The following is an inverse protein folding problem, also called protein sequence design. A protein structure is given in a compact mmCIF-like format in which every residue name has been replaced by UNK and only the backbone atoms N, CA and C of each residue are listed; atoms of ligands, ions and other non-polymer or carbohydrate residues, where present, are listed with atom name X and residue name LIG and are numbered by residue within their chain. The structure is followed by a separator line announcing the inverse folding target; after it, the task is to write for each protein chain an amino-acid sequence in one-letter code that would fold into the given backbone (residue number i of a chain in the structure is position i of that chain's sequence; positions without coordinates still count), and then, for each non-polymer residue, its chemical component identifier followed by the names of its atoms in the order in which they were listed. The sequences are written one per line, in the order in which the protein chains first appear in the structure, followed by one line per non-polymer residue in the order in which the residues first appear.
data_IF_756744188436
#
_entry.id   IF_756744188436
#
_cell.length_a   1.000
_cell.length_b   1.000
_cell.length_c   1.000
_cell.angle_alpha   90.00
_cell.angle_beta   90.00
_cell.angle_gamma   90.00
#
_symmetry.space_group_name_H-M   'P 1'
#
loop_
_entity.id
_entity.type
_entity.pdbx_description
1 polymer ?
#
# COMPACT_ATOMS: atom_id res chain seq x y z
N UNK A 1 21.72 -11.82 1.54
CA UNK A 1 20.69 -11.70 1.68
C UNK A 1 20.11 -12.98 0.86
N UNK A 2 18.44 -13.70 1.98
CA UNK A 2 17.98 -14.86 1.04
C UNK A 2 16.51 -14.44 1.11
N UNK A 3 16.58 -15.33 -0.17
CA UNK A 3 14.48 -15.48 -0.31
C UNK A 3 13.75 -15.72 0.89
N UNK A 4 13.06 -15.34 0.69
CA UNK A 4 11.73 -15.72 2.26
C UNK A 4 10.28 -16.01 1.23
N UNK A 5 10.23 -15.15 0.21
CA UNK A 5 8.86 -16.04 -0.18
C UNK A 5 9.23 -14.97 -1.54
N UNK A 6 7.79 -15.71 -2.59
CA UNK A 6 7.98 -15.12 -4.10
C UNK A 6 6.39 -15.65 -4.05
N UNK A 7 6.27 -14.50 -5.40
CA UNK A 7 4.32 -14.76 -5.74
C UNK A 7 4.70 -13.66 -7.19
N UNK A 8 3.54 -13.88 -8.08
CA UNK A 8 3.34 -13.75 -9.04
C UNK A 8 2.33 -13.21 -9.89
N UNK A 9 1.33 -12.41 -10.41
CA UNK A 9 0.63 -12.37 -10.99
C UNK A 9 0.64 -11.85 -12.55
N UNK A 10 -0.13 -11.98 -13.24
CA UNK A 10 -0.24 -11.89 -14.82
C UNK A 10 -1.26 -10.98 -15.39
N UNK A 11 -0.51 -10.15 -15.84
CA UNK A 11 -1.69 -9.15 -16.51
C UNK A 11 -2.04 -8.96 -17.80
N UNK A 12 -3.22 -9.58 -18.51
CA UNK A 12 -3.61 -8.96 -19.51
C UNK A 12 -4.51 -7.47 -20.07
N UNK A 13 -3.92 -6.87 -21.14
CA UNK A 13 -4.29 -5.74 -21.50
C UNK A 13 -4.33 -4.24 -20.75
N UNK A 14 -3.40 -4.50 -19.88
CA UNK A 14 -2.62 -3.69 -18.97
C UNK A 14 -3.81 -2.55 -18.13
N UNK A 15 -4.05 -1.38 -18.02
CA UNK A 15 -5.20 -0.90 -17.50
C UNK A 15 -6.57 -0.84 -17.45
N UNK A 16 -6.92 -1.76 -18.84
CA UNK A 16 -8.16 -1.94 -19.09
C UNK A 16 -8.08 -3.39 -19.70
N UNK A 17 -8.20 -4.56 -18.59
CA UNK A 17 -8.04 -5.75 -19.03
C UNK A 17 -8.63 -6.13 -17.53
N UNK A 18 -7.03 -7.37 -17.28
CA UNK A 18 -7.19 -7.85 -16.11
C UNK A 18 -5.99 -8.72 -15.25
N UNK A 19 -6.26 -9.30 -14.48
CA UNK A 19 -4.92 -9.64 -13.92
C UNK A 19 -5.33 -11.60 -12.96
N UNK A 20 -4.23 -12.04 -12.45
CA UNK A 20 -4.61 -13.05 -12.82
C UNK A 20 -3.21 -13.96 -11.79
N UNK A 21 -3.93 -14.96 -10.86
CA UNK A 21 -2.64 -15.65 -10.33
C UNK A 21 -2.81 -16.57 -10.87
N UNK A 22 -1.40 -17.28 -11.48
CA UNK A 22 -0.74 -18.58 -12.67
C UNK A 22 -1.47 -19.54 -11.92
N UNK A 23 -1.86 -20.35 -10.90
CA UNK A 23 -2.64 -20.81 -10.44
C UNK A 23 -4.30 -20.65 -10.62
N UNK A 24 -4.56 -19.56 -10.73
CA UNK A 24 -6.49 -19.27 -10.90
C UNK A 24 -6.96 -18.67 -9.74
N UNK A 25 -6.02 -18.65 -8.32
CA UNK A 25 -6.29 -18.59 -7.46
C UNK A 25 -6.84 -17.24 -6.98
N UNK A 26 -6.47 -16.31 -7.54
CA UNK A 26 -7.10 -14.72 -7.64
C UNK A 26 -7.10 -14.01 -9.04
N UNK A 27 -8.13 -13.33 -9.22
CA UNK A 27 -8.50 -12.62 -10.50
C UNK A 27 -9.17 -11.50 -10.37
N UNK A 28 -9.29 -10.19 -11.08
CA UNK A 28 -9.52 -9.36 -10.84
C UNK A 28 -9.73 -8.56 -11.91
N UNK A 29 -10.57 -7.63 -12.10
CA UNK A 29 -10.81 -7.12 -13.53
C UNK A 29 -10.04 -5.72 -12.95
N UNK A 30 -9.31 -5.12 -14.19
CA UNK A 30 -8.28 -4.25 -14.07
C UNK A 30 -9.28 -2.72 -14.92
N UNK A 31 -9.80 -1.47 -14.12
CA UNK A 31 -11.03 -1.14 -15.09
C UNK A 31 -9.94 0.78 -14.79
N UNK A 32 -10.61 1.55 -15.71
CA UNK A 32 -9.86 3.18 -15.76
C UNK A 32 -9.97 3.79 -14.91
N UNK A 33 -9.69 4.52 -13.85
CA UNK A 33 -9.84 5.16 -12.84
C UNK A 33 -11.34 6.05 -13.34
N UNK A 34 -12.20 6.30 -12.15
CA UNK A 34 -13.16 7.51 -12.26
C UNK A 34 -14.53 6.71 -13.32
N UNK A 35 -14.04 5.71 -13.87
CA UNK A 35 -15.45 5.04 -14.76
C UNK A 35 -16.49 4.30 -13.92
N UNK A 36 -17.80 3.94 -13.41
CA UNK A 36 -18.79 3.14 -13.15
C UNK A 36 -18.29 1.92 -13.24
N UNK A 37 -17.45 1.15 -13.56
CA UNK A 37 -17.44 0.04 -13.76
C UNK A 37 -17.03 -1.48 -12.40
N UNK A 38 -16.98 -2.53 -12.60
CA UNK A 38 -16.28 -3.29 -11.81
C UNK A 38 -14.91 -3.44 -11.82
N UNK A 39 -14.10 -3.90 -10.72
CA UNK A 39 -12.80 -3.83 -11.12
C UNK A 39 -12.06 -3.34 -10.20
N UNK A 40 -10.62 -2.81 -10.09
CA UNK A 40 -9.81 -2.32 -9.58
C UNK A 40 -8.72 -1.83 -10.59
N UNK A 41 -7.78 -0.88 -10.06
CA UNK A 41 -6.76 -0.14 -10.57
C UNK A 41 -5.57 -0.50 -10.37
N UNK A 42 -4.26 -0.19 -10.43
CA UNK A 42 -2.71 -0.24 -10.24
C UNK A 42 -2.61 0.35 -8.77
N UNK A 43 -3.08 1.62 -8.81
CA UNK A 43 -3.05 2.86 -7.83
C UNK A 43 -3.64 2.09 -6.57
N UNK A 44 -5.32 1.27 -6.61
CA UNK A 44 -6.16 0.86 -5.67
C UNK A 44 -5.09 -0.66 -5.19
N UNK A 45 -4.59 -1.39 -5.78
CA UNK A 45 -3.70 -2.39 -5.77
C UNK A 45 -2.59 -1.84 -4.86
N UNK A 46 -1.85 -0.81 -5.56
CA UNK A 46 -0.70 -0.42 -4.31
C UNK A 46 -0.85 -0.07 -3.30
N UNK A 47 -2.19 0.74 -2.80
CA UNK A 47 -2.90 0.88 -1.70
C UNK A 47 -3.21 0.03 -0.94
N UNK A 48 -3.82 -0.87 -1.28
CA UNK A 48 -3.96 -1.97 -0.71
C UNK A 48 -3.11 -2.82 0.16
N UNK A 49 -1.94 -3.30 -1.31
CA UNK A 49 -0.32 -3.67 -0.47
C UNK A 49 0.08 -2.66 0.53
N UNK A 50 0.05 -1.57 0.05
CA UNK A 50 0.74 -1.00 1.18
C UNK A 50 0.20 -0.98 2.64
N UNK A 51 -0.77 -0.29 2.41
CA UNK A 51 -1.95 -0.75 3.82
C UNK A 51 -1.45 -1.70 4.48
N UNK A 52 -1.54 -2.78 3.64
CA UNK A 52 -1.38 -4.61 4.51
C UNK A 52 -0.17 -4.62 5.04
N UNK A 53 1.02 -4.43 4.08
CA UNK A 53 2.14 -4.65 4.48
C UNK A 53 2.77 -3.55 5.73
N UNK A 54 2.50 -2.25 5.60
CA UNK A 54 2.54 -1.16 6.68
C UNK A 54 1.86 -1.82 8.00
N UNK A 55 0.54 -1.80 8.18
CA UNK A 55 -0.51 -2.50 9.13
C UNK A 55 0.09 -3.41 9.93
N UNK A 56 0.85 -4.59 9.01
CA UNK A 56 1.62 -5.63 9.63
C UNK A 56 2.94 -5.50 10.46
N UNK A 57 3.95 -4.14 9.72
CA UNK A 57 5.02 -3.96 10.75
C UNK A 57 4.32 -3.11 12.17
N UNK A 58 3.14 -2.49 12.14
CA UNK A 58 2.50 -1.70 13.03
C UNK A 58 2.21 -3.22 14.31
N UNK A 59 1.55 -4.00 13.65
CA UNK A 59 1.14 -5.34 14.70
C UNK A 59 2.09 -5.66 15.24
N UNK A 60 3.59 -6.19 14.37
CA UNK A 60 4.74 -6.69 14.42
C UNK A 60 5.13 -5.40 16.11
N UNK A 61 4.76 -4.59 16.13
CA UNK A 61 5.56 -3.79 17.18
C UNK A 61 4.56 -3.82 18.69
N UNK A 62 3.12 -4.13 17.75
CA UNK A 62 1.80 -3.57 19.15
C UNK A 62 1.70 -5.35 18.92
N UNK A 63 0.99 -5.60 20.26
CA UNK A 63 0.99 -7.30 20.89
C UNK A 63 -0.47 -7.56 21.00
N UNK A 64 -1.23 -6.27 21.51
CA UNK A 64 -2.66 -6.15 21.92
C UNK A 64 -3.91 -5.20 21.35
N UNK A 65 -3.48 -4.67 20.87
CA UNK A 65 -4.33 -3.59 20.68
C UNK A 65 -4.69 -3.71 18.91
N UNK A 66 -5.66 -3.35 18.54
CA UNK A 66 -6.02 -3.48 17.08
C UNK A 66 -5.41 -2.20 16.39
N UNK A 67 -4.98 -2.58 15.42
CA UNK A 67 -4.72 -1.14 14.92
C UNK A 67 -5.11 -1.43 12.90
N UNK A 68 -5.78 -0.09 12.55
CA UNK A 68 -5.89 -0.11 11.10
C UNK A 68 -5.50 1.39 10.77
N UNK A 69 -4.78 0.74 8.84
CA UNK A 69 -4.26 1.96 8.80
C UNK A 69 -4.76 2.12 7.00
N UNK A 70 -4.87 3.06 6.70
CA UNK A 70 -5.39 3.86 5.28
C UNK A 70 -4.61 4.20 4.11
N UNK A 71 -4.11 3.74 3.15
CA UNK A 71 -3.04 3.97 2.35
C UNK A 71 -4.07 4.76 1.25
N UNK A 72 -3.90 6.22 1.33
CA UNK A 72 -4.00 6.97 0.09
C UNK A 72 -3.14 6.95 -0.99
N UNK A 73 -3.44 6.73 -2.01
CA UNK A 73 -2.23 6.95 -3.42
C UNK A 73 -2.56 7.60 -4.17
N UNK A 74 -2.22 8.70 -4.74
CA UNK A 74 -2.05 9.89 -5.50
C UNK A 74 -1.24 9.38 -6.93
N UNK A 75 -1.92 9.62 -8.12
CA UNK A 75 -1.13 9.70 -9.35
C UNK A 75 -1.16 11.19 -9.21
N UNK A 76 0.00 11.72 -9.62
CA UNK A 76 0.60 13.25 -9.72
C UNK A 76 1.07 12.98 -11.36
N UNK A 77 0.64 14.06 -12.27
CA UNK A 77 0.91 14.77 -13.63
C UNK A 77 2.36 15.28 -13.15
N UNK A 78 3.58 14.61 -13.88
CA UNK A 78 5.12 15.25 -13.88
C UNK A 78 4.74 16.01 -15.22
N UNK A 79 6.07 16.84 -15.19
CA UNK A 79 6.03 18.33 -15.91
C UNK A 79 6.48 17.76 -17.19
N UNK A 80 7.11 16.68 -17.23
CA UNK A 80 7.68 16.09 -18.42
C UNK A 80 6.69 15.18 -18.94
N UNK A 81 5.32 14.85 -18.37
CA UNK A 81 4.24 14.02 -19.49
C UNK A 81 4.46 12.82 -18.39
N UNK A 82 5.45 11.94 -18.02
CA UNK A 82 5.15 11.16 -16.92
C UNK A 82 4.11 11.63 -15.46
N UNK A 83 3.81 10.18 -15.30
CA UNK A 83 3.22 10.08 -13.83
C UNK A 83 3.98 9.69 -12.82
N UNK A 84 3.95 10.30 -11.21
CA UNK A 84 4.07 9.60 -10.38
C UNK A 84 3.32 10.01 -9.20
N UNK A 85 3.61 8.38 -8.22
CA UNK A 85 2.33 8.34 -7.58
C UNK A 85 2.90 8.86 -5.86
N UNK A 86 1.79 9.13 -5.50
CA UNK A 86 2.54 9.67 -3.76
C UNK A 86 1.39 8.97 -2.90
N UNK A 87 2.25 8.88 -1.34
CA UNK A 87 1.22 8.15 -0.55
C UNK A 87 1.22 8.78 0.45
N UNK A 88 -0.03 8.83 1.20
CA UNK A 88 -0.55 9.17 2.76
C UNK A 88 -0.95 8.10 3.52
N UNK A 89 -0.23 7.21 4.87
CA UNK A 89 -0.50 6.44 5.24
C UNK A 89 -1.52 7.46 6.85
N UNK A 90 -2.91 6.91 6.56
CA UNK A 90 -3.51 7.24 7.97
C UNK A 90 -3.26 5.65 8.97
N UNK A 91 -2.65 6.21 10.16
CA UNK A 91 -2.25 4.47 11.31
C UNK A 91 -3.92 5.48 12.54
N UNK A 92 -4.40 4.87 12.63
CA UNK A 92 -4.93 4.80 13.93
C UNK A 92 -4.69 2.97 14.69
N UNK A 93 -4.51 3.16 15.81
CA UNK A 93 -4.03 2.11 17.32
C UNK A 93 -4.89 2.52 17.97
N UNK A 94 -5.96 1.31 18.35
CA UNK A 94 -6.65 1.78 19.72
C UNK A 94 -5.93 1.16 20.80
N UNK A 95 -6.27 2.29 21.84
CA UNK A 95 -5.88 2.25 23.19
C UNK A 95 -4.68 2.84 23.43
N UNK A 96 -3.98 3.40 22.80
CA UNK A 96 -2.88 3.87 23.00
C UNK A 96 -3.12 5.51 23.04
N UNK A 97 -1.78 6.48 23.54
CA UNK A 97 -1.51 7.72 23.22
C UNK A 97 -1.01 8.27 21.75
N UNK A 98 -1.69 9.46 20.89
CA UNK A 98 -1.35 10.17 19.78
C UNK A 98 0.32 9.88 19.85
N UNK A 99 0.93 10.23 21.12
CA UNK A 99 2.68 10.14 21.04
C UNK A 99 3.35 8.57 20.74
N UNK A 100 2.81 7.33 21.67
CA UNK A 100 3.11 6.43 21.62
C UNK A 100 2.74 6.02 20.37
N UNK A 101 1.40 5.78 19.62
CA UNK A 101 1.11 5.94 18.08
C UNK A 101 2.35 6.26 17.17
N UNK A 102 2.72 7.66 17.46
CA UNK A 102 3.79 8.45 16.14
C UNK A 102 4.71 7.48 16.35
N UNK A 103 5.64 7.11 17.38
CA UNK A 103 6.58 6.64 17.70
C UNK A 103 6.69 4.96 17.45
N UNK A 104 5.57 4.02 16.99
CA UNK A 104 4.78 2.91 16.37
C UNK A 104 4.99 3.66 15.13
N UNK A 105 4.48 4.01 14.66
CA UNK A 105 4.20 4.42 12.97
C UNK A 105 5.53 4.64 12.60
N UNK A 106 6.14 5.08 13.00
CA UNK A 106 8.07 5.84 12.59
C UNK A 106 8.31 4.30 12.80
N UNK A 107 8.36 3.56 13.81
CA UNK A 107 9.79 2.21 13.90
C UNK A 107 8.84 1.00 12.68
N UNK A 108 7.34 1.18 12.33
CA UNK A 108 6.70 0.69 11.69
C UNK A 108 7.30 1.05 9.79
N UNK A 109 7.42 2.29 10.00
CA UNK A 109 7.58 2.88 8.86
C UNK A 109 9.46 2.19 8.34
N UNK A 110 10.59 2.23 9.02
CA UNK A 110 11.58 1.47 9.15
C UNK A 110 11.42 0.56 8.81
N UNK A 111 10.79 -0.19 9.35
CA UNK A 111 10.30 -1.88 9.73
C UNK A 111 9.82 -2.54 8.19
N UNK A 112 9.23 -1.97 7.61
CA UNK A 112 7.46 -2.02 6.34
C UNK A 112 8.28 -2.11 4.99
N UNK A 113 8.53 -3.39 4.47
CA UNK A 113 8.96 -3.77 3.28
C UNK A 113 9.17 -2.64 1.95
N UNK A 114 7.72 -2.05 1.90
CA UNK A 114 6.78 -1.52 1.26
C UNK A 114 7.78 0.36 1.53
N UNK A 115 7.90 0.43 2.72
CA UNK A 115 8.29 1.94 3.07
C UNK A 115 9.40 1.38 2.31
N UNK A 116 10.28 0.56 2.65
CA UNK A 116 11.99 0.70 2.20
C UNK A 116 12.24 0.75 0.81
N UNK A 117 11.17 0.20 0.25
CA UNK A 117 11.26 0.38 -1.35
C UNK A 117 10.92 1.65 -1.89
N UNK A 118 10.16 2.84 -0.98
CA UNK A 118 9.34 3.70 -1.80
C UNK A 118 10.41 5.07 -0.74
N UNK A 119 10.80 4.53 -0.02
CA UNK A 119 11.94 5.87 0.69
C UNK A 119 12.95 6.27 -0.05
N UNK A 120 13.14 7.56 -0.37
CA UNK A 120 14.25 8.41 -0.97
C UNK A 120 13.99 8.59 -2.50
N UNK A 121 12.52 7.90 -2.87
CA UNK A 121 11.78 7.97 -4.68
C UNK A 121 10.34 8.20 -4.42
N UNK A 122 9.92 8.13 -3.49
CA UNK A 122 8.78 9.11 -3.83
C UNK A 122 8.40 9.65 -2.28
N UNK A 123 7.39 10.46 -1.88
CA UNK A 123 6.88 11.38 -1.13
C UNK A 123 5.66 10.38 -0.57
N UNK A 124 6.17 9.77 0.93
CA UNK A 124 5.64 9.11 1.65
C UNK A 124 5.22 10.05 3.30
N UNK A 125 3.91 9.95 3.11
CA UNK A 125 3.81 11.14 4.64
C UNK A 125 3.03 9.74 5.59
N UNK A 126 3.22 9.63 7.13
CA UNK A 126 2.53 8.85 7.97
C UNK A 126 2.14 9.74 8.98
N UNK A 127 0.64 9.42 9.14
CA UNK A 127 -0.20 10.79 9.42
C UNK A 127 -1.19 10.01 10.76
N UNK A 128 -0.92 10.03 12.24
CA UNK A 128 -1.89 9.15 13.26
C UNK A 128 -2.95 9.84 13.12
N UNK A 129 -4.41 9.19 13.27
CA UNK A 129 -5.57 9.70 13.00
C UNK A 129 -6.60 8.65 14.51
#
# INVERSE_FOLDING_TARGET
MKKAYETAMINHGGRNGEVEAPNGSMHMKITPPGIHAEGTNPEQLFAAGYASCFNGAVQHMIKTAESTVKARVSLYNLDDGGYQIGVVLEVHIDGISEEEAQKIAEDAHEFCPYSKATRGNIDVEVTIV
#
